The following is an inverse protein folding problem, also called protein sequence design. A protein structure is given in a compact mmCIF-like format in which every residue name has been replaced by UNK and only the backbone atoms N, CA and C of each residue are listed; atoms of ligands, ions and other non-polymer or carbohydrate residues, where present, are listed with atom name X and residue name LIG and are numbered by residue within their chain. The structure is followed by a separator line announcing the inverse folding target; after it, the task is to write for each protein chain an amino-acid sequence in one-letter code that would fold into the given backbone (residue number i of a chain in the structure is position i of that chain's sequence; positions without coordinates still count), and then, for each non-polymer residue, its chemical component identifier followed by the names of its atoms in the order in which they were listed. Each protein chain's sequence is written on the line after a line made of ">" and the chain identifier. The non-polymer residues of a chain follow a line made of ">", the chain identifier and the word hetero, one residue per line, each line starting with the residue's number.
data_IF_314799501568
#
_entry.id   IF_314799501568
#
_cell.length_a   1.000
_cell.length_b   1.000
_cell.length_c   1.000
_cell.angle_alpha   90.00
_cell.angle_beta   90.00
_cell.angle_gamma   90.00
#
_symmetry.space_group_name_H-M   'P 1'
#
loop_
_entity.id
_entity.type
_entity.pdbx_description
1 polymer ?
#
# COMPACT_ATOMS: atom_id res chain seq x y z
N UNK A 1 -0.99 6.56 -7.98
CA UNK A 1 -0.88 7.17 -6.63
C UNK A 1 0.31 6.56 -5.52
N UNK A 2 0.77 7.41 -4.95
CA UNK A 2 2.00 6.56 -3.61
C UNK A 2 0.99 6.71 -2.52
N UNK A 3 1.64 5.44 -1.86
CA UNK A 3 0.89 5.18 -0.53
C UNK A 3 0.66 6.22 0.44
N UNK A 4 1.91 6.64 0.37
CA UNK A 4 1.77 7.51 1.40
C UNK A 4 1.00 8.84 0.94
N UNK A 5 0.44 9.57 0.16
CA UNK A 5 -0.45 10.03 -0.17
C UNK A 5 -1.92 9.79 0.22
N UNK A 6 -2.05 8.79 0.26
CA UNK A 6 -3.47 7.90 0.71
C UNK A 6 -3.26 8.33 2.06
N UNK A 7 -2.39 7.80 3.13
CA UNK A 7 -2.40 7.85 4.38
C UNK A 7 -2.14 9.79 4.62
N UNK A 8 -1.32 10.15 3.80
CA UNK A 8 -1.69 11.95 4.23
C UNK A 8 -2.80 12.46 4.08
N UNK A 9 -3.51 11.86 3.39
CA UNK A 9 -5.27 12.54 3.13
C UNK A 9 -5.95 11.61 4.35
N UNK A 10 -6.24 10.52 4.36
CA UNK A 10 -6.86 9.85 5.70
C UNK A 10 -6.45 10.77 7.06
N UNK A 11 -5.19 10.62 7.35
CA UNK A 11 -4.71 11.83 8.61
C UNK A 11 -5.30 13.38 8.33
N UNK A 12 -5.45 13.75 7.23
CA UNK A 12 -5.92 15.32 7.30
C UNK A 12 -7.55 15.20 7.48
N UNK A 13 -7.91 14.10 7.50
CA UNK A 13 -9.46 13.71 7.78
C UNK A 13 -9.92 13.90 8.68
N UNK A 14 -8.88 12.62 9.68
CA UNK A 14 -9.24 12.61 10.99
C UNK A 14 -8.47 13.96 11.71
N UNK A 15 -8.09 14.96 11.49
CA UNK A 15 -7.71 15.98 11.55
C UNK A 15 -8.31 16.78 11.35
N UNK A 16 -9.34 16.80 10.86
CA UNK A 16 -10.67 18.31 10.13
C UNK A 16 -9.64 19.09 9.45
N UNK A 17 -8.67 18.81 8.60
CA UNK A 17 -8.18 19.49 7.72
C UNK A 17 -7.81 19.56 6.29
N UNK A 18 -8.76 18.44 5.96
CA UNK A 18 -9.02 17.75 5.05
C UNK A 18 -9.45 19.21 3.59
N UNK A 19 -9.02 19.59 2.87
CA UNK A 19 -9.36 20.81 2.01
C UNK A 19 -9.70 19.47 0.54
N UNK A 20 -11.04 19.54 0.54
CA UNK A 20 -11.58 18.43 -0.80
C UNK A 20 -11.41 19.42 -1.67
N UNK A 21 -11.29 21.05 -1.98
CA UNK A 21 -10.87 21.81 -3.04
C UNK A 21 -9.75 22.10 -3.78
N UNK A 22 -8.88 20.93 -2.83
CA UNK A 22 -7.59 20.35 -3.63
C UNK A 22 -7.96 19.77 -4.65
N UNK A 23 -7.70 19.83 -6.02
CA UNK A 23 -8.42 18.87 -7.66
C UNK A 23 -7.22 18.02 -7.86
N UNK A 24 -7.21 17.07 -6.54
CA UNK A 24 -6.47 15.70 -6.86
C UNK A 24 -6.83 14.63 -6.08
N UNK A 25 -7.66 14.60 -5.00
CA UNK A 25 -8.73 13.96 -4.22
C UNK A 25 -9.58 13.23 -4.44
N UNK A 26 -10.66 13.66 -5.59
CA UNK A 26 -11.62 12.87 -5.73
C UNK A 26 -11.76 11.34 -6.23
N UNK A 27 -10.70 10.52 -6.43
CA UNK A 27 -10.69 9.41 -6.99
C UNK A 27 -10.08 8.63 -5.69
N UNK A 28 -9.40 9.23 -4.77
CA UNK A 28 -8.46 8.66 -3.66
C UNK A 28 -9.86 8.70 -2.64
N UNK A 29 -10.51 9.65 -2.69
CA UNK A 29 -11.95 9.75 -1.52
C UNK A 29 -12.51 8.87 -1.59
N UNK A 30 -13.30 8.72 -3.25
CA UNK A 30 -13.94 6.95 -3.61
C UNK A 30 -13.44 6.17 -3.45
N UNK A 31 -12.16 6.09 -3.38
CA UNK A 31 -11.22 4.34 -3.07
C UNK A 31 -11.18 4.51 -1.92
N UNK A 32 -11.25 5.46 -0.09
CA UNK A 32 -11.37 5.16 0.93
C UNK A 32 -12.77 5.20 1.12
N UNK A 33 -13.62 6.09 0.92
CA UNK A 33 -15.28 5.37 1.17
C UNK A 33 -15.59 4.05 0.70
N UNK A 34 -15.09 3.45 -0.67
CA UNK A 34 -15.52 2.48 -0.77
C UNK A 34 -15.35 0.97 -0.07
N UNK A 35 -13.63 1.40 0.34
CA UNK A 35 -12.95 0.64 1.54
C UNK A 35 -13.30 0.51 2.60
N UNK A 36 -14.27 1.88 3.12
CA UNK A 36 -14.93 1.80 4.58
C UNK A 36 -14.09 2.39 5.54
N UNK A 37 -13.03 3.39 5.10
CA UNK A 37 -11.94 3.95 5.85
C UNK A 37 -12.47 5.50 6.12
N UNK A 38 -13.51 6.05 5.66
CA UNK A 38 -13.90 7.15 5.56
C UNK A 38 -15.54 6.85 5.33
N UNK A 39 -16.39 7.74 5.96
CA UNK A 39 -17.64 8.16 5.82
C UNK A 39 -18.24 9.40 5.01
N UNK A 40 -18.89 9.61 3.78
CA UNK A 40 -18.74 10.90 3.42
C UNK A 40 -20.27 11.06 3.34
N UNK A 41 -20.46 12.44 4.09
CA UNK A 41 -21.73 12.87 4.13
C UNK A 41 -22.39 14.09 2.82
N UNK A 42 -22.69 13.89 2.20
CA UNK A 42 -23.26 14.88 1.46
C UNK A 42 -24.86 15.84 1.59
N UNK A 43 -24.30 16.82 1.81
CA UNK A 43 -25.18 17.94 1.82
C UNK A 43 -25.58 18.76 0.90
N UNK A 44 -26.90 20.02 0.82
CA UNK A 44 -27.28 21.20 0.57
C UNK A 44 -26.04 22.14 0.39
N UNK A 45 -25.29 21.85 1.57
CA UNK A 45 -24.73 23.08 2.08
C UNK A 45 -22.74 22.76 1.66
N UNK A 46 -22.42 21.06 1.60
CA UNK A 46 -21.16 20.75 1.01
C UNK A 46 -20.96 19.45 1.50
N UNK A 47 -19.65 18.70 1.17
CA UNK A 47 -19.40 17.38 1.77
C UNK A 47 -18.84 17.54 2.80
N UNK A 48 -19.47 16.57 3.98
CA UNK A 48 -18.54 16.23 4.55
C UNK A 48 -17.51 14.89 5.27
N UNK A 49 -16.56 14.70 5.70
CA UNK A 49 -15.57 13.36 5.36
C UNK A 49 -15.34 13.19 6.67
N UNK A 50 -16.06 12.34 7.55
CA UNK A 50 -15.50 11.52 8.27
C UNK A 50 -14.63 10.13 8.79
N UNK A 51 -13.52 10.04 9.72
CA UNK A 51 -13.36 8.69 9.30
C UNK A 51 -14.07 7.43 10.10
N UNK A 52 -14.19 6.70 9.66
CA UNK A 52 -14.51 5.69 10.32
C UNK A 52 -13.26 4.97 11.47
N UNK A 53 -13.74 4.10 12.45
CA UNK A 53 -13.39 3.45 13.37
C UNK A 53 -11.99 2.01 12.95
N UNK A 54 -12.98 1.78 11.86
CA UNK A 54 -11.89 0.76 10.60
C UNK A 54 -11.01 1.78 9.85
N UNK A 55 -10.83 3.05 9.50
CA UNK A 55 -9.88 3.85 8.73
C UNK A 55 -9.03 4.37 10.40
N UNK A 56 -9.45 4.89 11.00
CA UNK A 56 -8.27 4.96 12.43
C UNK A 56 -7.79 3.64 12.54
N UNK A 57 -8.11 2.74 12.80
CA UNK A 57 -7.10 1.47 13.33
C UNK A 57 -6.73 1.38 11.85
N UNK A 58 -6.90 1.15 11.07
CA UNK A 58 -6.00 1.02 9.90
C UNK A 58 -4.86 2.06 9.76
N UNK A 59 -4.90 3.09 10.13
CA UNK A 59 -3.65 4.30 9.79
C UNK A 59 -2.80 4.26 11.05
N UNK A 60 -3.56 3.75 12.42
CA UNK A 60 -2.42 3.69 13.86
C UNK A 60 -1.71 2.61 13.62
N UNK A 61 -2.91 0.82 13.05
CA UNK A 61 -1.59 0.39 12.17
C UNK A 61 -0.46 0.47 11.10
N UNK A 62 -0.21 1.25 10.94
CA UNK A 62 0.88 2.38 9.71
C UNK A 62 0.18 2.06 8.37
N UNK A 63 -0.90 1.76 7.68
CA UNK A 63 -1.71 2.72 6.86
C UNK A 63 -1.67 1.93 5.42
N UNK A 64 -1.64 2.76 4.59
CA UNK A 64 -1.48 2.05 2.99
C UNK A 64 0.90 1.91 2.85
N UNK A 65 1.13 3.07 3.80
CA UNK A 65 2.96 2.81 3.59
C UNK A 65 3.17 1.52 4.13
N UNK A 66 2.49 1.11 5.12
CA UNK A 66 2.97 -0.50 5.84
C UNK A 66 3.05 -1.55 4.81
N UNK A 67 1.41 -1.82 4.01
CA UNK A 67 1.07 -2.48 2.92
C UNK A 67 2.66 -2.72 1.77
N UNK A 68 2.54 -1.24 1.11
CA UNK A 68 3.42 -1.13 0.82
C UNK A 68 4.62 -1.95 0.93
N UNK A 69 5.95 -1.49 2.47
CA UNK A 69 6.43 -1.76 2.13
C UNK A 69 6.66 -3.78 2.84
N UNK A 70 5.43 -4.09 3.15
CA UNK A 70 5.42 -5.14 3.11
C UNK A 70 5.62 -6.23 1.74
N UNK A 71 4.78 -5.59 0.75
CA UNK A 71 4.57 -5.90 -0.54
C UNK A 71 5.94 -5.84 -1.16
N UNK A 72 6.95 -4.89 -0.74
CA UNK A 72 8.05 -4.64 -1.45
C UNK A 72 9.34 -5.75 -1.16
N UNK A 73 8.98 -6.03 0.55
CA UNK A 73 9.78 -7.03 1.30
C UNK A 73 9.54 -8.40 0.95
N UNK A 74 8.04 -8.74 0.45
CA UNK A 74 7.62 -9.93 -0.54
C UNK A 74 8.74 -10.45 -1.20
N UNK A 75 8.50 -9.23 -2.08
CA UNK A 75 9.13 -9.27 -3.81
C UNK A 75 10.71 -9.32 -3.61
N UNK A 76 11.23 -8.88 -2.63
CA UNK A 76 12.74 -8.56 -2.42
C UNK A 76 13.13 -10.35 -1.82
N UNK A 77 12.27 -10.83 -0.89
CA UNK A 77 12.28 -12.00 -0.70
C UNK A 77 12.30 -13.09 -1.86
N UNK A 78 11.43 -13.10 -2.55
CA UNK A 78 10.82 -13.93 -3.57
C UNK A 78 12.37 -13.74 -4.70
N UNK A 79 12.84 -12.71 -4.95
CA UNK A 79 13.92 -12.51 -5.85
C UNK A 79 15.32 -13.03 -5.21
N UNK A 80 15.49 -12.64 -4.33
CA UNK A 80 16.83 -13.35 -3.55
C UNK A 80 16.68 -14.91 -3.34
N UNK A 81 15.52 -15.48 -3.22
CA UNK A 81 15.33 -17.00 -3.15
C UNK A 81 15.44 -17.34 -4.94
N UNK A 82 15.19 -16.89 -5.51
CA UNK A 82 14.95 -17.04 -7.00
C UNK A 82 16.62 -16.99 -7.67
N UNK A 83 17.20 -16.14 -7.20
CA UNK A 83 19.16 -15.61 -7.29
C UNK A 83 19.74 -17.09 -6.66
N UNK A 84 19.21 -17.33 -5.44
CA UNK A 84 20.34 -18.54 -4.83
C UNK A 84 19.94 -19.87 -5.64
N UNK A 85 18.22 -20.26 -6.11
CA UNK A 85 18.09 -21.39 -6.90
C UNK A 85 18.77 -21.43 -8.26
N UNK A 86 19.23 -20.25 -8.78
CA UNK A 86 20.07 -20.21 -10.17
C UNK A 86 21.26 -20.09 -9.92
N UNK A 87 21.84 -19.90 -9.04
CA UNK A 87 23.05 -20.74 -8.67
C UNK A 87 23.58 -21.64 -8.31
N UNK A 88 22.67 -22.08 -7.28
CA UNK A 88 22.82 -24.01 -7.06
C UNK A 88 22.42 -24.63 -8.28
N UNK A 89 21.33 -24.38 -9.05
CA UNK A 89 21.53 -24.90 -10.23
C UNK A 89 22.54 -24.91 -11.31
N UNK A 90 23.34 -24.01 -11.33
CA UNK A 90 24.36 -23.87 -12.12
C UNK A 90 25.84 -24.60 -11.91
N UNK A 91 25.56 -24.42 -10.47
CA UNK A 91 26.76 -25.02 -9.27
C UNK A 91 26.40 -26.83 -9.70
N UNK A 92 25.39 -27.53 -9.51
CA UNK A 92 24.96 -28.30 -9.65
C UNK A 92 24.94 -29.41 -11.43
N UNK A 93 25.02 -28.39 -12.39
CA UNK A 93 25.27 -28.07 -13.84
C UNK A 93 26.49 -28.74 -13.96
N UNK A 94 27.61 -27.96 -13.22
CA UNK A 94 28.50 -27.73 -13.21
C UNK A 94 29.43 -28.83 -12.92
N UNK A 95 28.86 -29.66 -11.97
CA UNK A 95 29.79 -30.72 -11.02
C UNK A 95 29.64 -31.97 -11.63
N UNK A 96 27.87 -31.95 -12.84
CA UNK A 96 27.28 -32.92 -13.39
C UNK A 96 28.58 -32.92 -14.58
N UNK A 97 29.08 -31.89 -14.95
CA UNK A 97 29.88 -31.94 -16.51
C UNK A 97 31.14 -32.00 -15.94
N UNK A 98 31.41 -31.82 -15.14
CA UNK A 98 32.96 -32.43 -14.38
C UNK A 98 32.75 -33.92 -13.84
N UNK A 99 32.09 -34.39 -14.06
CA UNK A 99 31.52 -36.00 -13.46
C UNK A 99 31.29 -36.47 -14.47
N UNK A 100 31.18 -36.21 -15.79
CA UNK A 100 30.75 -36.83 -16.79
C UNK A 100 31.73 -36.77 -18.10
N UNK A 101 32.93 -35.80 -18.00
CA UNK A 101 34.39 -35.40 -18.46
C UNK A 101 35.31 -35.93 -18.15
#
# INVERSE_FOLDING_TARGET
>A
MKAREKDQILSAIKNDNFDYKKAIHGEIISELERSGYVDITRTKDGSFFDITDKGETFLNDGGFSKIEKEKQKEKRKEYVVRIVFLVLGAIIVKLIDLLFA
#
